data_IF_965378918907
#
_entry.id   IF_965378918907
#
_cell.length_a   1.000
_cell.length_b   1.000
_cell.length_c   1.000
_cell.angle_alpha   90.00
_cell.angle_beta   90.00
_cell.angle_gamma   90.00
#
_symmetry.space_group_name_H-M   'P 1'
#
loop_
_entity.id
_entity.type
_entity.pdbx_description
1 polymer ?
#
# COMPACT_ATOMS: atom_id res chain seq x y z
N UNK A 1 1.49 17.38 14.64
CA UNK A 1 1.13 17.50 13.58
C UNK A 1 0.64 18.30 12.76
N UNK A 2 0.84 18.72 11.86
CA UNK A 2 0.76 19.51 10.73
C UNK A 2 -1.01 19.41 10.46
N UNK A 3 -2.06 20.50 10.43
CA UNK A 3 -2.90 20.01 9.61
C UNK A 3 -3.00 19.46 8.40
N UNK A 4 -4.11 18.73 8.14
CA UNK A 4 -4.74 17.53 7.17
C UNK A 4 -4.95 19.06 6.60
N UNK A 5 -5.93 19.54 6.83
CA UNK A 5 -6.64 20.35 6.28
C UNK A 5 -6.16 21.56 5.93
N UNK A 6 -6.13 21.97 4.51
CA UNK A 6 -5.66 23.19 3.93
C UNK A 6 -6.75 24.37 3.76
N UNK A 7 -6.74 25.48 3.23
CA UNK A 7 -7.70 26.44 3.34
C UNK A 7 -7.61 26.42 1.21
N UNK A 8 -6.96 25.63 0.73
CA UNK A 8 -7.00 25.44 -0.50
C UNK A 8 -6.61 24.01 -0.74
N UNK A 9 -7.18 23.40 -2.17
CA UNK A 9 -6.10 21.85 -1.94
C UNK A 9 -4.93 22.41 -2.26
N UNK A 10 -4.13 21.34 -2.10
CA UNK A 10 -2.94 21.21 -2.75
C UNK A 10 -2.25 20.91 -3.79
N UNK A 11 -1.41 21.66 -4.00
CA UNK A 11 -0.62 21.23 -5.40
C UNK A 11 0.27 20.24 -5.02
N UNK A 12 0.83 19.60 -6.40
CA UNK A 12 1.80 18.26 -6.33
C UNK A 12 2.60 18.27 -5.19
N UNK A 13 3.73 19.42 -5.03
CA UNK A 13 4.20 19.61 -4.10
C UNK A 13 3.84 19.58 -3.03
N UNK A 14 2.82 20.69 -2.32
CA UNK A 14 2.08 20.48 -1.07
C UNK A 14 1.90 18.70 -0.96
N UNK A 15 1.07 18.34 -2.10
CA UNK A 15 0.81 16.55 -1.43
C UNK A 15 1.62 15.93 -1.44
N UNK A 16 3.01 16.09 -1.60
CA UNK A 16 3.75 14.84 -1.88
C UNK A 16 4.40 15.49 -0.14
N UNK A 17 4.23 16.42 0.03
CA UNK A 17 4.73 16.93 1.56
C UNK A 17 3.48 16.61 2.46
N UNK A 18 2.12 16.32 1.92
CA UNK A 18 1.49 15.74 3.37
C UNK A 18 1.32 14.34 3.06
N UNK A 19 1.75 13.81 2.18
CA UNK A 19 2.21 12.40 2.06
C UNK A 19 3.43 12.13 3.41
N UNK A 20 4.91 12.61 3.02
CA UNK A 20 5.06 12.94 4.08
C UNK A 20 5.20 12.80 5.78
N UNK A 21 3.83 13.52 5.25
CA UNK A 21 3.84 14.47 7.19
C UNK A 21 2.95 13.26 7.63
N UNK A 22 2.72 12.76 6.78
CA UNK A 22 1.28 12.00 7.49
C UNK A 22 1.54 10.28 7.09
N UNK A 23 3.04 9.95 7.06
CA UNK A 23 3.22 8.24 7.08
C UNK A 23 3.24 7.73 8.41
N UNK A 24 2.55 5.96 8.30
CA UNK A 24 1.72 5.61 6.71
C UNK A 24 0.48 6.25 6.48
N UNK A 25 0.63 7.37 5.29
CA UNK A 25 -0.60 7.78 4.96
C UNK A 25 -1.54 6.97 4.67
N UNK A 26 -2.35 6.56 4.77
CA UNK A 26 -3.98 6.19 4.57
C UNK A 26 -4.40 6.75 3.15
N UNK A 27 -4.35 5.66 2.37
CA UNK A 27 -5.01 5.32 1.00
C UNK A 27 -6.56 4.78 0.99
N UNK A 28 -7.57 6.18 1.59
CA UNK A 28 -9.16 5.88 1.59
C UNK A 28 -9.65 6.93 0.68
N UNK A 29 -9.85 6.49 -0.30
CA UNK A 29 -11.04 7.23 -1.28
C UNK A 29 -12.34 7.55 -0.62
N UNK A 30 -12.88 7.10 -0.15
CA UNK A 30 -14.31 6.97 0.71
C UNK A 30 -13.64 6.59 2.23
N UNK A 31 -13.91 7.41 3.06
CA UNK A 31 -13.84 7.29 4.44
C UNK A 31 -15.28 7.45 5.44
N UNK A 32 -16.67 8.18 4.58
CA UNK A 32 -17.88 8.11 5.39
C UNK A 32 -17.89 8.70 6.21
N UNK A 33 -18.93 9.42 6.85
CA UNK A 33 -19.17 10.21 8.35
C UNK A 33 -19.01 11.71 8.18
N UNK A 34 -18.18 12.16 7.15
CA UNK A 34 -17.51 13.30 7.48
C UNK A 34 -15.96 12.99 8.28
N UNK A 35 -15.51 12.04 8.27
CA UNK A 35 -14.16 12.25 8.82
C UNK A 35 -13.11 12.54 8.05
N UNK A 36 -11.82 13.13 8.74
CA UNK A 36 -10.96 13.86 7.74
C UNK A 36 -10.71 13.18 6.88
N UNK A 37 -10.28 13.35 5.77
CA UNK A 37 -10.20 12.07 4.38
C UNK A 37 -8.96 12.36 4.83
N UNK A 38 -8.11 11.30 4.16
CA UNK A 38 -7.01 10.66 3.70
C UNK A 38 -6.62 11.52 2.88
N UNK A 39 -5.29 11.22 2.10
CA UNK A 39 -5.05 11.63 1.02
C UNK A 39 -6.39 12.26 -0.15
N UNK A 40 -7.26 11.50 -0.13
CA UNK A 40 -8.22 11.57 -1.38
C UNK A 40 -8.66 13.13 -1.05
N UNK A 41 -9.26 13.74 -2.16
CA UNK A 41 -9.85 15.07 -2.32
C UNK A 41 -8.96 16.00 -1.66
N UNK A 42 -7.86 16.04 -1.50
CA UNK A 42 -6.90 16.82 -1.27
C UNK A 42 -5.91 17.60 -2.23
N UNK A 43 -5.99 17.20 -3.41
CA UNK A 43 -5.47 17.67 -4.67
C UNK A 43 -5.93 18.41 -5.23
N UNK A 44 -6.07 19.51 -6.06
CA UNK A 44 -5.85 20.59 -6.95
C UNK A 44 -5.94 19.97 -8.21
N UNK A 45 -5.36 18.47 -8.71
CA UNK A 45 -5.36 17.74 -10.11
C UNK A 45 -5.79 16.49 -9.77
N UNK A 46 -5.70 15.58 -10.96
CA UNK A 46 -5.83 14.23 -10.56
C UNK A 46 -4.56 13.67 -9.83
N UNK A 47 -5.33 13.11 -8.63
CA UNK A 47 -4.38 12.60 -7.96
C UNK A 47 -4.30 11.08 -7.84
N UNK A 48 -5.41 10.30 -8.80
CA UNK A 48 -5.24 8.97 -8.83
C UNK A 48 -4.34 8.15 -10.09
N UNK A 49 -4.25 9.44 -11.08
CA UNK A 49 -3.58 9.03 -11.94
C UNK A 49 -2.05 9.60 -11.48
N UNK A 50 -1.96 10.86 -10.75
CA UNK A 50 -0.69 10.98 -10.28
C UNK A 50 -0.16 9.87 -9.03
N UNK A 51 -0.62 9.60 -8.23
CA UNK A 51 -0.40 8.24 -7.54
C UNK A 51 -0.08 7.12 -8.30
N UNK A 52 -1.11 7.03 -9.29
CA UNK A 52 -0.62 5.41 -9.79
C UNK A 52 0.81 5.33 -10.37
N UNK A 53 0.90 6.90 -10.96
CA UNK A 53 2.22 6.84 -11.99
C UNK A 53 3.00 6.64 -10.88
N UNK A 54 3.36 7.43 -10.03
CA UNK A 54 4.50 7.46 -8.55
C UNK A 54 4.54 5.83 -8.29
N UNK A 55 3.36 4.88 -7.88
CA UNK A 55 3.55 3.68 -7.54
C UNK A 55 4.16 2.95 -9.02
N UNK A 56 4.23 3.35 -10.08
CA UNK A 56 4.80 2.30 -11.26
C UNK A 56 6.01 2.70 -11.36
N UNK A 57 6.49 3.86 -10.61
CA UNK A 57 7.82 4.46 -10.94
C UNK A 57 8.69 3.98 -9.27
N UNK A 58 8.06 3.55 -8.64
CA UNK A 58 8.47 3.10 -7.68
C UNK A 58 8.74 3.96 -6.40
N UNK A 59 7.73 5.79 -6.73
CA UNK A 59 8.49 6.61 -5.49
C UNK A 59 7.31 7.04 -4.49
N UNK A 60 6.91 5.84 -4.97
CA UNK A 60 5.29 5.73 -3.83
C UNK A 60 5.27 4.07 -3.65
N UNK A 61 4.90 3.54 -2.11
CA UNK A 61 5.03 2.02 -2.15
C UNK A 61 3.71 1.93 -1.18
N UNK A 62 3.12 1.04 -1.62
CA UNK A 62 1.57 1.28 -1.27
C UNK A 62 1.38 -0.22 -0.62
N UNK A 63 1.17 -0.73 0.59
CA UNK A 63 0.96 -1.95 1.63
C UNK A 63 0.24 -1.78 2.46
N UNK A 64 -0.13 -2.86 3.05
CA UNK A 64 -0.40 -3.15 4.25
C UNK A 64 0.41 -2.65 5.38
N UNK A 65 1.35 -2.33 5.89
CA UNK A 65 1.97 -2.22 6.77
C UNK A 65 2.24 -1.81 8.30
N UNK A 66 1.13 -1.05 8.13
CA UNK A 66 0.71 -0.73 9.80
C UNK A 66 -0.14 -1.07 10.32
N UNK A 67 -0.21 -2.22 11.31
CA UNK A 67 -1.25 -3.18 11.89
C UNK A 67 -2.27 -3.66 10.40
N UNK A 68 -2.16 -3.70 9.45
CA UNK A 68 -2.45 -4.45 8.52
C UNK A 68 -3.93 -2.87 7.69
N UNK A 69 -3.46 -1.70 8.01
CA UNK A 69 -3.95 -0.66 7.66
C UNK A 69 -3.34 -0.52 5.92
N UNK A 70 -4.25 0.09 4.81
CA UNK A 70 -3.51 -0.03 3.46
C UNK A 70 -2.85 1.17 3.96
N UNK A 71 -1.85 1.87 3.63
CA UNK A 71 -1.00 3.06 3.57
C UNK A 71 -0.27 3.15 2.32
N UNK A 72 0.66 4.44 2.62
CA UNK A 72 1.57 4.51 1.42
C UNK A 72 2.86 5.15 2.33
N UNK A 73 3.91 4.71 1.60
CA UNK A 73 5.13 5.15 2.37
C UNK A 73 6.23 5.30 1.15
N UNK A 74 7.19 6.65 1.34
CA UNK A 74 8.00 7.40 0.30
C UNK A 74 9.36 5.88 0.18
N UNK A 75 9.97 5.77 -0.54
CA UNK A 75 10.91 4.87 -0.70
C UNK A 75 12.07 5.22 0.32
N UNK A 76 12.35 6.37 0.31
CA UNK A 76 13.55 7.00 0.99
C UNK A 76 13.23 6.79 3.01
N UNK A 77 11.57 6.41 3.32
CA UNK A 77 11.43 6.08 4.73
C UNK A 77 11.10 4.87 4.90
N UNK A 78 10.86 4.19 4.15
CA UNK A 78 11.14 2.44 4.19
C UNK A 78 11.82 1.85 5.29
N UNK A 79 12.88 1.90 5.23
CA UNK A 79 13.78 1.73 6.65
C UNK A 79 13.32 1.87 7.91
N UNK A 80 13.07 3.17 8.12
CA UNK A 80 12.08 3.75 9.30
C UNK A 80 10.56 2.62 9.57
N UNK A 81 10.06 2.54 8.74
CA UNK A 81 8.81 2.05 8.54
C UNK A 81 8.93 0.73 8.91
N UNK A 82 9.76 -0.08 8.45
CA UNK A 82 9.90 -1.45 8.84
C UNK A 82 10.78 -1.57 9.90
N UNK A 83 11.09 -1.07 10.49
CA UNK A 83 12.08 -1.14 11.83
C UNK A 83 10.87 -0.57 13.19
N UNK A 84 9.68 0.24 12.81
CA UNK A 84 8.52 0.51 13.57
C UNK A 84 7.27 -0.66 13.56
N UNK A 85 7.68 -1.12 12.28
CA UNK A 85 6.22 -2.10 12.40
C UNK A 85 6.22 -3.39 11.21
N UNK A 86 7.14 -3.90 11.01
CA UNK A 86 7.29 -4.90 10.32
C UNK A 86 7.16 -6.21 11.55
N UNK A 87 6.38 -7.01 11.11
CA UNK A 87 5.69 -7.99 11.70
C UNK A 87 6.22 -9.12 10.72
N UNK A 88 7.56 -9.74 11.67
CA UNK A 88 8.44 -10.97 11.13
C UNK A 88 7.23 -12.19 10.52
N UNK A 89 7.53 -12.75 9.72
CA UNK A 89 6.74 -14.04 9.36
C UNK A 89 7.63 -15.32 9.95
N UNK A 90 7.39 -15.82 11.27
CA UNK A 90 7.79 -16.67 12.05
C UNK A 90 6.62 -18.19 11.46
N UNK A 91 7.17 -19.11 11.04
CA UNK A 91 6.50 -20.28 10.62
C UNK A 91 5.11 -20.24 9.71
N UNK A 92 5.92 -19.48 8.67
CA UNK A 92 4.72 -19.55 7.05
C UNK A 92 4.92 -20.64 6.79
N UNK A 93 3.20 -20.39 6.74
CA UNK A 93 1.94 -21.82 6.18
C UNK A 93 2.46 -21.65 4.52
N UNK A 94 2.02 -23.03 4.28
CA UNK A 94 2.58 -23.39 2.92
C UNK A 94 1.58 -22.29 2.05
N UNK A 95 0.68 -21.48 2.03
CA UNK A 95 -0.05 -20.94 1.26
C UNK A 95 0.40 -19.61 1.34
N UNK A 96 1.34 -19.21 2.13
CA UNK A 96 2.08 -18.11 1.99
C UNK A 96 3.03 -18.11 1.10
N UNK A 97 3.93 -19.15 1.37
CA UNK A 97 5.51 -19.50 1.00
C UNK A 97 4.74 -19.84 -0.80
N UNK A 98 3.71 -20.43 -0.68
CA UNK A 98 3.51 -20.64 -2.37
C UNK A 98 3.37 -18.90 -3.13
N UNK A 99 2.14 -18.09 -2.34
CA UNK A 99 1.98 -16.80 -2.98
C UNK A 99 3.32 -16.18 -2.78
N UNK A 100 4.20 -16.14 -1.80
CA UNK A 100 5.41 -15.26 -1.97
C UNK A 100 6.38 -15.83 -3.43
N UNK A 101 6.64 -17.23 -3.42
CA UNK A 101 7.11 -17.59 -4.48
C UNK A 101 7.12 -17.71 -5.81
N UNK A 102 5.65 -17.42 -5.80
CA UNK A 102 4.85 -16.67 -7.44
C UNK A 102 5.06 -15.01 -7.66
N UNK A 103 4.92 -14.66 -6.31
CA UNK A 103 5.01 -12.89 -6.88
C UNK A 103 6.84 -13.04 -7.50
N UNK A 104 7.41 -13.59 -6.51
CA UNK A 104 8.72 -13.37 -6.73
C UNK A 104 9.30 -13.65 -7.62
N UNK A 105 9.07 -14.73 -8.46
CA UNK A 105 9.26 -14.95 -9.54
C UNK A 105 8.46 -14.62 -10.79
N UNK A 106 7.10 -14.05 -10.81
CA UNK A 106 6.28 -13.27 -12.20
C UNK A 106 5.87 -11.94 -11.62
N UNK A 107 5.81 -11.67 -10.78
CA UNK A 107 5.19 -10.82 -10.17
C UNK A 107 5.46 -9.57 -11.25
N UNK A 108 4.90 -7.78 -11.60
CA UNK A 108 3.37 -8.02 -10.37
C UNK A 108 2.43 -8.81 -11.04
N UNK A 109 1.54 -9.56 -9.63
CA UNK A 109 0.49 -9.87 -10.34
C UNK A 109 -1.13 -9.55 -9.31
N UNK A 110 -2.39 -9.66 -9.71
CA UNK A 110 -3.46 -9.21 -9.01
C UNK A 110 -3.97 -10.60 -8.77
N UNK A 111 -4.78 -10.80 -7.77
CA UNK A 111 -5.78 -11.56 -6.93
C UNK A 111 -5.85 -12.96 -7.77
N UNK A 112 -6.71 -12.59 -9.04
CA UNK A 112 -7.07 -12.81 -10.33
C UNK A 112 -6.19 -14.03 -10.77
N UNK A 113 -5.00 -13.39 -11.05
CA UNK A 113 -3.53 -13.79 -11.40
C UNK A 113 -3.24 -14.88 -10.73
N UNK A 114 -2.86 -14.89 -9.36
CA UNK A 114 -2.44 -15.84 -8.64
C UNK A 114 -3.38 -16.91 -8.04
N UNK A 115 -4.73 -16.75 -8.11
CA UNK A 115 -6.02 -17.88 -8.63
C UNK A 115 -5.41 -19.19 -9.72
N UNK A 116 -5.12 -18.04 -10.52
CA UNK A 116 -5.38 -18.68 -11.81
C UNK A 116 -4.39 -19.83 -12.16
N UNK A 117 -2.96 -19.41 -11.30
CA UNK A 117 -1.71 -19.69 -11.33
C UNK A 117 -2.05 -20.99 -10.12
N UNK A 118 -2.33 -20.76 -9.17
CA UNK A 118 -2.16 -21.55 -7.76
C UNK A 118 -2.88 -22.38 -7.70
N UNK A 119 -4.45 -22.10 -8.42
CA UNK A 119 -5.42 -22.87 -7.77
C UNK A 119 -6.19 -22.50 -6.40
N UNK A 120 -5.68 -21.87 -5.41
CA UNK A 120 -5.83 -21.57 -4.76
C UNK A 120 -7.47 -20.59 -4.73
N UNK A 121 -8.14 -20.71 -3.39
CA UNK A 121 -9.42 -19.50 -3.39
C UNK A 121 -9.07 -17.82 -3.10
N UNK A 122 -9.92 -17.42 -3.27
CA UNK A 122 -10.02 -16.15 -3.23
C UNK A 122 -9.95 -16.04 -1.32
N UNK A 123 -10.57 -16.65 -0.86
CA UNK A 123 -10.17 -16.13 0.48
C UNK A 123 -9.43 -16.99 1.55
N UNK A 124 -8.40 -17.89 0.31
CA UNK A 124 -6.90 -18.46 0.89
C UNK A 124 -5.69 -17.67 0.73
N UNK A 125 -6.23 -16.84 -0.46
CA UNK A 125 -5.25 -15.95 -0.88
C UNK A 125 -4.78 -14.75 -0.76
N UNK A 126 -5.67 -14.04 -0.11
CA UNK A 126 -6.16 -12.61 0.19
C UNK A 126 -5.33 -12.42 1.84
N UNK A 127 -5.97 -13.22 2.99
CA UNK A 127 -5.35 -13.17 3.93
C UNK A 127 -3.56 -13.41 3.95
N UNK A 128 -3.46 -14.46 2.99
CA UNK A 128 -1.82 -14.54 2.55
C UNK A 128 -1.17 -13.25 2.30
N UNK A 129 -1.62 -12.57 1.33
CA UNK A 129 -1.33 -11.27 0.74
C UNK A 129 -0.94 -10.49 1.64
N UNK A 130 -1.92 -9.89 2.48
CA UNK A 130 -2.15 -9.10 4.26
C UNK A 130 -0.79 -9.29 4.72
N UNK A 131 -1.03 -10.94 5.03
CA UNK A 131 0.43 -11.00 6.18
C UNK A 131 1.59 -11.08 5.28
N UNK A 132 1.86 -11.15 4.21
CA UNK A 132 3.16 -11.07 3.47
C UNK A 132 3.65 -9.51 3.53
N UNK A 133 2.68 -8.50 3.51
CA UNK A 133 2.39 -7.10 3.20
C UNK A 133 3.21 -6.45 4.60
N UNK A 134 2.72 -7.12 5.67
CA UNK A 134 2.52 -7.02 7.13
C UNK A 134 4.24 -7.07 7.80
N UNK A 135 5.13 -7.96 6.67
CA UNK A 135 6.19 -8.68 7.17
C UNK A 135 6.99 -7.30 5.86
N UNK A 136 6.29 -6.43 5.60
CA UNK A 136 7.25 -6.04 4.26
C UNK A 136 8.11 -6.80 3.37
N UNK A 137 7.69 -7.81 2.92
CA UNK A 137 7.91 -9.00 1.50
C UNK A 137 7.44 -8.39 -0.02
N UNK A 138 6.25 -8.25 0.36
CA UNK A 138 5.65 -7.66 -0.88
C UNK A 138 4.87 -6.34 -0.70
N UNK A 139 4.57 -5.33 -1.47
CA UNK A 139 3.34 -4.04 -1.49
C UNK A 139 3.16 -4.16 -2.66
N UNK A 140 1.98 -3.42 -3.14
CA UNK A 140 1.10 -3.14 -3.79
C UNK A 140 1.34 -1.90 -5.52
N UNK A 141 1.14 -2.35 -6.31
CA UNK A 141 0.73 -1.41 -7.31
C UNK A 141 -0.52 -1.69 -8.12
N UNK A 142 -0.81 -0.30 -7.84
CA UNK A 142 -2.79 -0.92 -8.05
C UNK A 142 -3.57 -2.02 -7.19
N UNK A 143 -3.50 -2.51 -7.99
CA UNK A 143 -4.27 -4.04 -7.33
C UNK A 143 -3.46 -5.20 -7.59
N UNK A 144 -2.39 -5.01 -8.16
CA UNK A 144 -1.34 -5.57 -7.85
C UNK A 144 -0.21 -6.05 -6.80
N UNK A 145 0.42 -7.31 -6.98
CA UNK A 145 1.27 -7.46 -6.00
C UNK A 145 2.81 -7.68 -6.49
N UNK A 146 3.36 -7.28 -5.73
CA UNK A 146 5.37 -7.47 -5.79
C UNK A 146 5.91 -7.69 -4.75
#
# INVERSE_FOLDING_TARGET
MERQCFSHKANEHEYIKLYRDTQPGQNVYWNGFGQPPTLSFRADFDDIEFNRDRQLKRKLIKGRFSGGNLGWIVPEDMELFIALYRKLLVKPTEIQLRVLELIEREGPLNIQQIKEETGLLVKEITPALHRLQEAFLIYEIGRAHV
#
